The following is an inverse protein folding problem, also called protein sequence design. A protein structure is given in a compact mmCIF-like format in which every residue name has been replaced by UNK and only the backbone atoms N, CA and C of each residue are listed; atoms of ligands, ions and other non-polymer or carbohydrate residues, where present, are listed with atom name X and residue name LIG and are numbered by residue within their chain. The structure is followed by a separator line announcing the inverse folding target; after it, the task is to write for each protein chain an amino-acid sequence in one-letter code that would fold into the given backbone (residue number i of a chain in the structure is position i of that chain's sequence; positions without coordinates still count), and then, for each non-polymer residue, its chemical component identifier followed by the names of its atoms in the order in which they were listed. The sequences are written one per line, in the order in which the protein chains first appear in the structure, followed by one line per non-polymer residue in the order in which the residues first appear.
data_IF_412873131116
#
_entry.id   IF_412873131116
#
_cell.length_a   1.000
_cell.length_b   1.000
_cell.length_c   1.000
_cell.angle_alpha   90.00
_cell.angle_beta   90.00
_cell.angle_gamma   90.00
#
_symmetry.space_group_name_H-M   'P 1'
#
loop_
_entity.id
_entity.type
_entity.pdbx_description
1 polymer ?
#
# COMPACT_ATOMS: atom_id res chain seq x y z
N UNK A 1 -8.62 10.66 -50.39
CA UNK A 1 -8.34 11.25 -48.95
C UNK A 1 -9.12 11.14 -47.76
N UNK A 2 -9.96 10.82 -47.72
CA UNK A 2 -10.92 10.26 -46.32
C UNK A 2 -10.36 9.07 -45.80
N UNK A 3 -10.22 8.02 -46.10
CA UNK A 3 -9.33 6.95 -45.60
C UNK A 3 -8.15 6.86 -45.31
N UNK A 4 -6.95 7.58 -45.62
CA UNK A 4 -5.74 7.99 -45.50
C UNK A 4 -5.65 8.58 -43.94
N UNK A 5 -5.99 9.65 -43.91
CA UNK A 5 -6.34 10.51 -42.65
C UNK A 5 -7.14 9.53 -41.62
N UNK A 6 -8.10 8.49 -41.60
CA UNK A 6 -8.74 7.88 -40.56
C UNK A 6 -6.99 6.62 -40.52
N UNK A 7 -6.96 6.07 -41.37
CA UNK A 7 -5.82 5.06 -40.86
C UNK A 7 -4.47 6.22 -39.94
N UNK A 8 -4.39 7.61 -40.21
CA UNK A 8 -3.45 7.82 -39.32
C UNK A 8 -3.97 8.41 -37.98
N UNK A 9 -5.16 8.73 -38.19
CA UNK A 9 -5.62 8.68 -36.76
C UNK A 9 -5.72 7.51 -36.04
N UNK A 10 -6.36 6.73 -36.46
CA UNK A 10 -6.31 5.35 -36.13
C UNK A 10 -5.08 4.59 -35.42
N UNK A 11 -3.93 5.00 -36.16
CA UNK A 11 -2.63 4.49 -35.63
C UNK A 11 -1.98 5.25 -34.29
N UNK A 12 -2.54 6.74 -34.76
CA UNK A 12 -2.40 7.79 -33.12
C UNK A 12 -2.67 7.29 -32.16
N UNK A 13 -3.97 6.86 -32.19
CA UNK A 13 -5.21 6.46 -31.23
C UNK A 13 -4.59 5.52 -30.32
N UNK A 14 -4.12 3.91 -31.20
CA UNK A 14 -3.53 3.30 -30.75
C UNK A 14 -2.84 3.35 -29.72
N UNK A 15 -1.30 4.48 -30.27
CA UNK A 15 -0.46 4.61 -29.87
C UNK A 15 -0.24 5.61 -28.54
N UNK A 16 -1.03 6.08 -28.75
CA UNK A 16 -1.98 6.93 -27.41
C UNK A 16 -2.44 6.13 -26.26
N UNK A 17 -3.43 5.12 -26.45
CA UNK A 17 -3.78 4.11 -25.87
C UNK A 17 -2.80 3.37 -25.21
N UNK A 18 -1.75 2.87 -26.31
CA UNK A 18 -0.95 1.77 -25.65
C UNK A 18 0.28 2.67 -24.78
N UNK A 19 0.49 3.83 -24.60
CA UNK A 19 1.27 4.72 -23.65
C UNK A 19 0.67 4.91 -22.39
N UNK A 20 -0.77 5.13 -22.61
CA UNK A 20 -1.01 5.17 -21.65
C UNK A 20 -1.23 4.05 -20.62
N UNK A 21 -1.48 3.36 -21.32
CA UNK A 21 -1.86 1.80 -20.45
C UNK A 21 -0.24 1.36 -19.80
N UNK A 22 0.79 1.49 -20.45
CA UNK A 22 2.18 1.78 -19.70
C UNK A 22 2.20 2.52 -18.72
N UNK A 23 1.91 3.63 -18.64
CA UNK A 23 2.08 4.43 -18.12
C UNK A 23 1.25 4.33 -16.29
N UNK A 24 -0.04 3.78 -16.74
CA UNK A 24 -0.91 3.27 -15.34
C UNK A 24 -0.40 1.87 -15.31
N UNK A 25 0.09 0.69 -15.84
CA UNK A 25 0.61 0.06 -15.24
C UNK A 25 2.00 0.49 -14.89
N UNK A 26 3.23 0.88 -14.78
CA UNK A 26 3.95 1.24 -14.32
C UNK A 26 3.80 1.97 -12.94
N UNK A 27 2.67 3.22 -12.64
CA UNK A 27 2.27 3.61 -11.70
C UNK A 27 1.81 2.68 -10.61
N UNK A 28 1.54 1.45 -11.05
CA UNK A 28 0.32 0.19 -10.10
C UNK A 28 1.66 -0.41 -9.59
N UNK A 29 2.32 -0.98 -10.81
CA UNK A 29 3.59 -1.79 -10.03
C UNK A 29 4.33 -1.04 -9.11
N UNK A 30 4.73 0.23 -9.31
CA UNK A 30 5.48 1.32 -8.49
C UNK A 30 4.68 1.34 -7.42
N UNK A 31 3.73 1.10 -7.55
CA UNK A 31 2.89 1.49 -6.19
C UNK A 31 2.92 0.23 -5.22
N UNK A 32 2.73 -0.96 -5.89
CA UNK A 32 2.83 -1.93 -5.38
C UNK A 32 4.37 -2.52 -4.58
N UNK A 33 5.10 -2.58 -5.37
CA UNK A 33 6.18 -2.19 -4.74
C UNK A 33 6.58 -1.24 -3.77
N UNK A 34 6.31 -0.58 -4.20
CA UNK A 34 6.71 0.69 -2.98
C UNK A 34 5.93 0.24 -1.41
N UNK A 35 5.00 -0.35 -1.62
CA UNK A 35 4.35 -0.73 -0.40
C UNK A 35 5.04 -1.64 0.29
N UNK A 36 5.31 -3.00 -1.00
CA UNK A 36 6.62 -3.74 0.30
C UNK A 36 7.63 -3.07 0.96
N UNK A 37 8.37 -2.31 0.48
CA UNK A 37 9.73 -1.49 0.38
C UNK A 37 9.45 -0.73 1.75
N UNK A 38 8.27 -0.45 1.61
CA UNK A 38 8.02 0.92 2.71
C UNK A 38 8.68 1.04 4.10
N UNK A 39 8.89 0.05 4.33
CA UNK A 39 9.79 -0.19 5.78
C UNK A 39 11.11 0.24 5.79
N UNK A 40 11.76 0.59 4.38
CA UNK A 40 13.00 1.06 4.29
C UNK A 40 13.12 2.47 3.48
N UNK A 41 12.05 3.11 3.45
CA UNK A 41 11.88 4.61 2.92
C UNK A 41 11.91 5.14 4.51
N UNK A 42 12.71 6.70 3.87
CA UNK A 42 11.92 7.69 4.67
C UNK A 42 11.24 7.73 5.87
N UNK A 43 10.92 8.43 6.94
CA UNK A 43 10.10 8.72 7.78
C UNK A 43 8.91 7.35 8.21
N UNK A 44 9.17 6.13 7.86
CA UNK A 44 8.67 4.81 8.08
C UNK A 44 8.48 4.74 9.64
N UNK A 45 7.54 4.85 10.39
CA UNK A 45 7.15 5.34 11.77
C UNK A 45 8.11 4.37 12.73
N UNK A 46 8.95 3.27 12.68
CA UNK A 46 9.32 2.17 13.17
C UNK A 46 10.46 1.71 12.54
N UNK A 47 11.31 0.92 13.05
CA UNK A 47 12.39 0.24 12.14
C UNK A 47 11.79 -0.90 11.53
N UNK A 48 12.63 -1.14 10.16
CA UNK A 48 12.23 -1.98 9.68
C UNK A 48 12.55 -3.39 10.22
N UNK A 49 12.95 -4.38 11.06
CA UNK A 49 12.93 -5.14 11.87
C UNK A 49 12.04 -5.10 12.73
N UNK A 50 10.94 -4.28 12.89
CA UNK A 50 9.25 -3.63 13.77
C UNK A 50 8.38 -4.73 13.29
N UNK A 51 8.87 -4.68 11.61
CA UNK A 51 7.93 -4.33 10.63
C UNK A 51 7.55 -5.59 10.40
N UNK A 52 5.71 -6.32 10.06
CA UNK A 52 5.39 -7.38 9.68
C UNK A 52 4.36 -7.39 8.63
N UNK A 53 4.97 -7.82 7.48
CA UNK A 53 3.62 -7.02 6.63
C UNK A 53 2.32 -8.47 6.61
N UNK A 54 1.40 -7.91 6.12
CA UNK A 54 -0.22 -8.42 6.39
C UNK A 54 -0.64 -8.59 5.18
N UNK A 55 -0.75 -7.27 4.70
CA UNK A 55 -1.13 -7.38 3.29
C UNK A 55 -2.60 -6.55 3.80
N UNK A 56 -3.76 -6.53 2.63
CA UNK A 56 -4.95 -6.11 2.92
C UNK A 56 -5.80 -6.84 3.44
N UNK A 57 -6.69 -5.86 4.73
CA UNK A 57 -7.19 -4.56 4.45
C UNK A 57 -6.23 -3.50 5.64
N UNK A 58 -4.54 -3.88 5.56
CA UNK A 58 -3.75 -3.08 6.39
C UNK A 58 -2.49 -3.77 5.76
N UNK A 59 -1.54 -3.31 5.73
CA UNK A 59 -0.61 -3.53 4.73
C UNK A 59 0.51 -4.52 5.84
N UNK A 60 1.09 -3.98 7.11
CA UNK A 60 1.91 -3.70 8.16
C UNK A 60 1.49 -3.95 9.67
N UNK A 61 1.82 -5.03 10.04
CA UNK A 61 1.85 -4.52 11.81
C UNK A 61 2.98 -4.33 12.08
N UNK A 62 3.29 -3.35 13.18
CA UNK A 62 4.65 -3.17 13.59
C UNK A 62 4.60 -3.04 15.23
N UNK A 63 6.36 -3.89 15.59
CA UNK A 63 5.98 -3.99 17.31
C UNK A 63 7.05 -2.87 17.47
N UNK A 64 7.32 -1.77 17.81
CA UNK A 64 7.70 -0.66 18.08
C UNK A 64 8.97 -0.97 19.10
N UNK A 65 10.57 -0.90 18.70
CA UNK A 65 11.30 -1.64 19.88
C UNK A 65 11.72 -2.34 19.92
N UNK A 66 11.21 -3.58 19.21
CA UNK A 66 11.51 -4.69 19.28
C UNK A 66 12.97 -5.24 18.94
N UNK A 67 13.37 -4.29 17.51
CA UNK A 67 14.27 -4.73 16.86
C UNK A 67 15.72 -4.10 17.99
N UNK A 68 15.80 -3.17 18.34
CA UNK A 68 16.47 -1.97 19.49
C UNK A 68 16.69 -2.50 20.72
N UNK A 69 15.65 -2.75 20.98
CA UNK A 69 15.36 -2.11 22.79
C UNK A 69 15.00 -3.44 23.28
N UNK A 70 14.68 -5.04 22.79
CA UNK A 70 13.98 -6.19 23.27
C UNK A 70 12.71 -5.86 24.06
N UNK A 71 12.11 -4.43 23.93
CA UNK A 71 10.40 -4.51 24.24
C UNK A 71 9.47 -4.08 23.39
N UNK A 72 8.45 -4.08 23.60
CA UNK A 72 7.26 -3.41 22.94
C UNK A 72 7.03 -2.15 23.25
N UNK A 73 6.65 -1.02 22.63
CA UNK A 73 7.26 0.24 22.86
C UNK A 73 5.54 0.49 22.39
N UNK A 74 5.10 0.09 21.28
CA UNK A 74 3.80 0.04 20.99
C UNK A 74 3.26 -0.69 20.31
N UNK A 75 2.73 -1.17 19.32
CA UNK A 75 1.86 -1.76 18.24
C UNK A 75 1.29 -0.42 17.18
N UNK A 76 1.90 -0.60 16.29
CA UNK A 76 1.53 -0.17 15.29
C UNK A 76 0.47 -0.44 13.67
N UNK A 77 -0.82 0.12 13.61
CA UNK A 77 -1.42 -0.47 12.04
C UNK A 77 -1.14 0.08 11.40
N UNK A 78 -0.33 0.01 9.66
CA UNK A 78 0.42 0.80 9.04
C UNK A 78 -0.35 0.36 7.47
N UNK A 79 -1.06 1.19 7.22
CA UNK A 79 -1.30 1.08 5.85
C UNK A 79 -0.61 1.98 5.04
N UNK A 80 0.37 1.31 3.86
CA UNK A 80 1.13 2.49 2.53
C UNK A 80 0.03 3.27 1.99
N UNK A 81 -0.04 4.07 1.73
CA UNK A 81 -0.45 4.80 0.69
C UNK A 81 0.66 5.58 -0.26
N UNK A 82 0.72 5.64 -1.88
CA UNK A 82 1.45 6.40 -2.53
C UNK A 82 0.89 7.40 -3.57
N UNK A 83 1.18 8.45 -3.57
CA UNK A 83 0.82 9.44 -4.35
C UNK A 83 -0.91 9.93 -4.30
N UNK A 84 -1.42 9.92 -4.59
CA UNK A 84 -2.68 10.54 -4.33
C UNK A 84 -4.09 9.52 -3.53
N UNK A 85 -3.67 7.99 -3.20
CA UNK A 85 -4.29 7.21 -2.86
C UNK A 85 -4.69 7.89 -1.48
N UNK A 86 -6.04 7.34 -1.20
CA UNK A 86 -6.77 7.30 -0.17
C UNK A 86 -7.25 6.40 0.77
N UNK A 87 -7.64 6.34 1.82
CA UNK A 87 -7.93 5.22 2.68
C UNK A 87 -9.52 4.57 2.16
N UNK A 88 -9.68 3.54 1.68
CA UNK A 88 -10.65 2.77 0.99
C UNK A 88 -11.37 2.60 2.76
N UNK A 89 -13.00 2.64 2.42
CA UNK A 89 -14.12 2.35 3.29
C UNK A 89 -13.51 1.56 4.35
N UNK A 90 -13.23 -0.15 3.79
CA UNK A 90 -12.34 -0.88 5.36
C UNK A 90 -11.26 -0.52 5.81
N UNK A 91 -10.61 -0.08 5.42
CA UNK A 91 -9.32 0.93 5.97
C UNK A 91 -9.97 2.03 6.81
N UNK A 92 -10.99 2.64 6.70
CA UNK A 92 -11.22 3.77 7.38
C UNK A 92 -11.86 2.96 8.74
N UNK A 93 -12.37 1.96 8.77
CA UNK A 93 -13.38 1.34 9.61
C UNK A 93 -12.11 0.35 10.36
N UNK A 94 -10.98 0.44 10.36
CA UNK A 94 -10.41 -0.32 10.66
C UNK A 94 -9.64 0.53 11.95
N UNK A 95 -9.17 2.23 10.80
CA UNK A 95 -8.41 3.03 11.76
C UNK A 95 -9.94 3.72 12.97
N UNK A 96 -10.15 3.84 12.26
CA UNK A 96 -11.57 4.22 13.87
C UNK A 96 -11.72 3.03 14.71
N UNK A 97 -11.64 1.87 14.46
CA UNK A 97 -11.66 0.71 15.32
C UNK A 97 -10.34 0.66 16.18
N UNK A 98 -8.94 1.26 15.99
CA UNK A 98 -7.98 1.74 16.53
C UNK A 98 -8.00 2.92 17.21
N UNK A 99 -8.43 3.65 16.79
CA UNK A 99 -8.79 4.50 17.66
C UNK A 99 -9.29 4.88 18.67
N UNK A 100 -10.70 3.99 18.46
CA UNK A 100 -11.79 4.14 19.44
C UNK A 100 -11.18 2.80 20.52
N UNK A 101 -9.99 2.55 20.84
CA UNK A 101 -9.44 1.13 21.42
C UNK A 101 -10.22 -0.21 21.35
N UNK A 102 -10.74 -0.61 20.27
CA UNK A 102 -11.84 -1.67 19.79
C UNK A 102 -10.59 -2.87 19.29
N UNK A 103 -9.52 -3.16 20.13
CA UNK A 103 -8.16 -4.02 19.90
C UNK A 103 -7.97 -4.68 20.97
N UNK A 104 -7.94 -5.70 21.30
CA UNK A 104 -7.63 -6.72 21.83
C UNK A 104 -6.40 -7.54 21.80
N UNK A 105 -5.99 -8.25 22.66
CA UNK A 105 -4.88 -9.62 22.54
C UNK A 105 -5.76 -10.59 22.92
N UNK A 106 -5.91 -12.03 21.96
CA UNK A 106 -6.64 -13.15 22.16
C UNK A 106 -5.68 -14.17 22.60
N UNK A 107 -5.07 -15.12 23.23
CA UNK A 107 -4.92 -16.04 22.92
C UNK A 107 -5.84 -17.48 22.76
N UNK A 108 -5.66 -17.96 21.47
CA UNK A 108 -6.80 -19.38 20.75
C UNK A 108 -5.76 -20.24 20.87
N UNK A 109 -6.40 -21.17 21.89
CA UNK A 109 -5.38 -22.58 21.57
C UNK A 109 -6.17 -23.47 20.77
N UNK A 110 -5.29 -24.37 19.88
CA UNK A 110 -5.80 -25.49 19.03
C UNK A 110 -5.27 -26.82 19.95
N UNK A 111 -6.52 -27.62 20.46
CA UNK A 111 -5.60 -29.07 20.72
C UNK A 111 -5.50 -30.02 19.81
#
# INVERSE_FOLDING_TARGET
MGKLVQKVKDVNLIKRERNDAVKRSRAVIGGQFGEQVAPYLPDFPCNPGDARFIGKPVDFIAFKGCADKDEVEEILFVEVKSGSSTLSRRERQIKSAVEEGRVRFVEYRIS
#
